data_IF_706803935712
#
_entry.id   IF_706803935712
#
_cell.length_a   1.000
_cell.length_b   1.000
_cell.length_c   1.000
_cell.angle_alpha   90.00
_cell.angle_beta   90.00
_cell.angle_gamma   90.00
#
_symmetry.space_group_name_H-M   'P 1'
#
loop_
_entity.id
_entity.type
_entity.pdbx_description
1 polymer ?
#
# COMPACT_ATOMS: atom_id res chain seq x y z
N UNK A 1 39.19 -12.01 -37.77
CA UNK A 1 37.44 -11.72 -38.36
C UNK A 1 37.01 -13.02 -38.08
N UNK A 2 35.77 -12.85 -36.94
CA UNK A 2 35.23 -13.87 -36.18
C UNK A 2 33.80 -13.53 -36.87
N UNK A 3 33.03 -14.54 -37.39
CA UNK A 3 31.86 -13.68 -37.63
C UNK A 3 30.94 -14.97 -36.92
N UNK A 4 29.72 -14.32 -36.18
CA UNK A 4 28.73 -14.99 -35.08
C UNK A 4 27.12 -14.59 -36.02
N UNK A 5 27.03 -15.82 -36.13
CA UNK A 5 25.69 -15.91 -36.65
C UNK A 5 24.75 -15.27 -36.19
N UNK A 6 23.66 -14.68 -36.73
CA UNK A 6 22.44 -14.19 -36.28
C UNK A 6 21.35 -14.86 -36.25
N UNK A 7 20.75 -15.54 -35.38
CA UNK A 7 19.10 -15.92 -35.30
C UNK A 7 18.16 -15.21 -34.75
N UNK A 8 17.67 -14.77 -35.82
CA UNK A 8 16.34 -14.12 -35.39
C UNK A 8 14.94 -15.33 -35.36
N UNK A 9 14.42 -15.15 -34.18
CA UNK A 9 13.58 -15.99 -33.67
C UNK A 9 12.38 -14.99 -34.00
N UNK A 10 11.11 -15.40 -34.82
CA UNK A 10 10.31 -14.98 -35.19
C UNK A 10 9.51 -15.34 -33.56
N UNK A 11 8.23 -14.77 -33.48
CA UNK A 11 6.87 -15.56 -32.70
C UNK A 11 6.03 -14.19 -32.90
N UNK A 12 5.29 -14.62 -33.69
CA UNK A 12 4.18 -13.66 -33.73
C UNK A 12 3.02 -14.63 -31.97
N UNK A 13 2.30 -13.27 -31.97
CA UNK A 13 0.71 -13.83 -31.01
C UNK A 13 -0.30 -13.22 -31.27
N UNK A 14 -0.90 -12.59 -32.14
CA UNK A 14 -2.02 -12.22 -32.71
C UNK A 14 -2.73 -12.85 -31.32
N UNK A 15 -3.90 -12.33 -30.37
CA UNK A 15 -5.02 -13.29 -29.63
C UNK A 15 -6.12 -12.02 -29.74
N UNK A 16 -7.28 -12.69 -30.34
CA UNK A 16 -8.43 -12.37 -30.50
C UNK A 16 -9.08 -11.35 -29.92
N UNK A 17 -10.05 -10.38 -30.25
CA UNK A 17 -11.52 -9.36 -29.65
C UNK A 17 -12.72 -11.16 -29.70
N UNK A 18 -13.18 -11.02 -28.44
CA UNK A 18 -14.91 -11.64 -28.81
C UNK A 18 -15.44 -10.76 -27.98
N UNK A 19 -16.31 -9.88 -29.18
CA UNK A 19 -17.53 -9.60 -28.31
C UNK A 19 -18.49 -10.85 -28.38
N UNK A 20 -19.45 -10.96 -27.43
CA UNK A 20 -20.37 -11.43 -26.88
C UNK A 20 -21.37 -10.53 -27.02
N UNK A 21 -22.68 -9.70 -27.50
CA UNK A 21 -23.62 -9.61 -27.42
C UNK A 21 -24.97 -10.45 -26.78
N UNK A 22 -25.10 -10.24 -25.72
CA UNK A 22 -26.60 -10.90 -24.78
C UNK A 22 -27.92 -9.64 -24.83
N UNK A 23 -28.79 -10.05 -25.30
CA UNK A 23 -29.83 -8.73 -25.39
C UNK A 23 -30.82 -9.54 -24.33
N UNK A 24 -31.52 -8.56 -23.39
CA UNK A 24 -33.12 -8.44 -23.55
C UNK A 24 -33.57 -9.03 -22.19
N UNK A 25 -33.89 -8.62 -21.29
CA UNK A 25 -35.39 -8.83 -21.19
C UNK A 25 -36.11 -7.45 -19.92
N UNK A 26 -37.23 -7.46 -20.34
CA UNK A 26 -37.74 -6.19 -19.40
C UNK A 26 -38.70 -6.99 -18.57
N UNK A 27 -39.08 -6.84 -17.61
CA UNK A 27 -40.00 -7.22 -16.78
C UNK A 27 -40.45 -6.41 -15.46
N UNK A 28 -41.78 -5.42 -15.84
CA UNK A 28 -41.82 -4.58 -15.41
C UNK A 28 -42.91 -5.44 -14.16
N UNK A 29 -42.52 -5.46 -12.82
CA UNK A 29 -43.86 -5.66 -11.85
C UNK A 29 -43.71 -4.60 -10.91
N UNK A 30 -44.81 -4.11 -10.72
CA UNK A 30 -44.83 -2.68 -9.92
C UNK A 30 -45.61 -3.25 -8.60
N UNK A 31 -45.48 -2.68 -7.45
CA UNK A 31 -45.19 -2.78 -5.93
C UNK A 31 -46.87 -2.79 -5.34
N UNK A 32 -46.78 -4.37 -4.38
CA UNK A 32 -47.85 -4.58 -3.89
C UNK A 32 -47.28 -3.61 -2.35
N UNK A 33 -48.21 -2.77 -1.93
CA UNK A 33 -48.56 -2.15 -1.21
C UNK A 33 -47.99 -3.04 0.24
N UNK A 34 -47.05 -2.80 1.56
CA UNK A 34 -47.25 -3.99 2.59
C UNK A 34 -47.97 -2.59 3.41
N UNK A 35 -48.93 -3.13 4.47
CA UNK A 35 -49.29 -2.47 5.54
C UNK A 35 -48.74 -1.87 6.59
N UNK A 36 -48.74 -0.86 7.19
CA UNK A 36 -48.21 -0.10 8.10
C UNK A 36 -47.65 -0.90 9.76
N UNK A 37 -46.50 -1.13 9.87
CA UNK A 37 -46.15 -2.11 11.33
C UNK A 37 -46.27 -1.15 12.22
N UNK A 38 -46.92 -1.65 13.53
CA UNK A 38 -47.00 -0.72 14.30
C UNK A 38 -45.91 -0.22 15.28
N UNK A 39 -45.90 1.07 16.00
CA UNK A 39 -45.03 1.59 16.57
C UNK A 39 -44.39 0.64 17.69
N UNK A 40 -43.14 0.47 17.74
CA UNK A 40 -42.73 -0.24 19.08
C UNK A 40 -42.54 1.09 19.99
N UNK A 41 -42.37 1.36 21.02
CA UNK A 41 -42.06 1.89 22.04
C UNK A 41 -41.14 1.56 22.60
N UNK A 42 -39.66 1.83 21.97
CA UNK A 42 -38.61 1.69 22.74
C UNK A 42 -37.27 2.05 22.18
N UNK A 43 -37.07 3.66 21.56
CA UNK A 43 -35.63 4.10 21.25
C UNK A 43 -35.23 4.30 22.89
N UNK A 44 -34.12 3.03 23.19
CA UNK A 44 -32.74 3.43 23.77
C UNK A 44 -31.95 4.28 23.23
N UNK A 45 -31.64 5.36 24.16
CA UNK A 45 -30.71 6.53 24.16
C UNK A 45 -29.70 6.18 23.23
N UNK A 46 -29.44 6.38 22.00
CA UNK A 46 -28.02 6.47 21.28
C UNK A 46 -27.02 7.20 22.78
N UNK A 47 -26.19 6.08 23.08
CA UNK A 47 -25.37 6.50 23.63
C UNK A 47 -24.18 7.56 23.40
N UNK A 48 -24.03 8.58 23.83
CA UNK A 48 -23.16 9.62 23.35
C UNK A 48 -21.44 9.11 22.59
N UNK A 49 -21.46 9.30 21.27
CA UNK A 49 -20.50 8.90 20.41
C UNK A 49 -18.63 9.72 21.61
N UNK A 50 -18.26 8.65 22.04
CA UNK A 50 -17.06 9.18 22.49
C UNK A 50 -16.07 10.27 21.36
N UNK A 51 -15.98 11.59 21.73
CA UNK A 51 -15.21 12.28 21.36
C UNK A 51 -13.61 11.44 20.35
N UNK A 52 -13.60 11.93 19.07
CA UNK A 52 -13.19 11.31 17.80
C UNK A 52 -11.52 11.95 18.42
N UNK A 53 -10.74 11.59 18.99
CA UNK A 53 -9.48 12.36 19.40
C UNK A 53 -9.01 11.81 18.18
N UNK A 54 -8.49 13.32 17.45
CA UNK A 54 -7.72 13.49 16.35
C UNK A 54 -6.31 13.33 16.97
N UNK A 55 -5.73 12.19 16.01
CA UNK A 55 -4.76 11.44 16.66
C UNK A 55 -3.62 12.09 15.79
N UNK A 56 -3.43 12.62 15.91
CA UNK A 56 -2.27 13.60 14.92
C UNK A 56 -0.76 13.08 15.37
N UNK A 57 -0.40 13.01 14.04
CA UNK A 57 1.24 11.76 13.96
C UNK A 57 1.93 12.35 14.79
N UNK A 58 2.65 11.74 15.54
CA UNK A 58 4.35 12.61 15.97
C UNK A 58 5.19 12.17 15.04
N UNK A 59 5.61 11.62 14.10
CA UNK A 59 5.93 11.31 13.15
C UNK A 59 5.74 10.76 11.47
N UNK A 60 6.68 11.63 10.78
CA UNK A 60 6.22 11.05 9.84
C UNK A 60 7.32 10.61 8.55
N UNK A 61 6.91 8.86 8.19
CA UNK A 61 8.05 8.27 7.31
C UNK A 61 7.62 8.59 6.18
N UNK A 62 8.75 8.99 5.56
CA UNK A 62 8.72 9.07 3.53
C UNK A 62 9.27 8.22 3.43
N UNK A 63 8.65 7.24 2.66
CA UNK A 63 9.75 6.45 1.41
C UNK A 63 9.52 6.91 0.28
N UNK A 64 10.74 7.17 -0.78
CA UNK A 64 10.97 7.31 -1.84
C UNK A 64 11.28 6.29 -2.28
N UNK A 65 10.83 5.95 -3.60
CA UNK A 65 10.96 4.84 -4.37
C UNK A 65 11.79 4.87 -5.44
N UNK A 66 12.45 4.78 -5.96
CA UNK A 66 13.21 4.96 -7.36
C UNK A 66 14.40 4.20 -7.89
N UNK A 67 14.34 3.84 -9.21
CA UNK A 67 15.42 3.37 -10.01
C UNK A 67 16.85 3.52 -9.53
N UNK A 68 17.88 2.91 -9.23
CA UNK A 68 19.35 3.14 -9.52
C UNK A 68 20.41 1.97 -10.54
N UNK A 69 20.98 2.84 -11.28
CA UNK A 69 21.59 1.82 -12.09
C UNK A 69 23.09 1.65 -12.27
N UNK A 70 23.27 2.61 -11.13
CA UNK A 70 25.28 2.72 -11.15
C UNK A 70 25.55 2.01 -9.68
N UNK A 71 24.58 1.75 -8.95
CA UNK A 71 24.82 1.53 -7.52
C UNK A 71 25.19 -0.26 -7.00
N UNK A 72 24.58 -0.64 -8.52
CA UNK A 72 25.20 -1.91 -8.44
C UNK A 72 26.32 -2.43 -9.81
N UNK A 73 26.98 -1.55 -10.02
CA UNK A 73 27.73 -1.53 -11.25
C UNK A 73 29.23 -2.05 -10.61
N UNK A 74 29.82 -3.41 -11.12
CA UNK A 74 31.47 -3.73 -11.03
C UNK A 74 32.06 -4.11 -12.18
N UNK A 75 33.02 -3.96 -12.15
CA UNK A 75 33.88 -4.30 -13.77
C UNK A 75 33.06 -5.47 -14.23
N UNK A 76 33.48 -6.50 -13.13
CA UNK A 76 33.37 -8.17 -13.67
C UNK A 76 31.03 -8.72 -13.04
N UNK A 77 30.74 -7.41 -12.61
CA UNK A 77 29.25 -8.01 -12.32
C UNK A 77 28.24 -6.55 -12.03
N UNK A 78 27.57 -6.98 -13.22
CA UNK A 78 26.25 -5.94 -13.10
C UNK A 78 25.06 -6.43 -12.40
N UNK A 79 24.17 -5.65 -11.75
CA UNK A 79 22.72 -6.34 -11.72
C UNK A 79 21.84 -5.05 -11.96
N UNK A 80 21.18 -5.85 -13.29
CA UNK A 80 19.83 -4.25 -13.78
C UNK A 80 18.64 -4.09 -13.10
N UNK A 81 17.81 -3.23 -13.28
CA UNK A 81 17.14 -2.92 -12.75
C UNK A 81 17.01 -2.92 -10.64
N UNK A 82 17.90 -2.60 -10.39
CA UNK A 82 17.72 -2.50 -8.91
C UNK A 82 17.08 -0.88 -8.88
N UNK A 83 15.98 -1.18 -7.86
CA UNK A 83 15.09 -0.83 -7.25
C UNK A 83 15.47 0.22 -5.50
N UNK A 84 15.69 1.29 -5.26
CA UNK A 84 15.86 1.88 -3.98
C UNK A 84 14.45 2.44 -3.77
N UNK A 85 14.52 2.04 -2.27
CA UNK A 85 13.68 3.08 -1.36
C UNK A 85 14.23 3.80 -0.35
N UNK A 86 14.56 5.27 -0.15
CA UNK A 86 15.22 6.19 1.05
C UNK A 86 14.14 6.39 1.72
N UNK A 87 14.49 5.92 3.09
CA UNK A 87 13.08 6.35 3.87
C UNK A 87 13.83 7.34 4.84
N UNK A 88 12.79 8.51 4.98
CA UNK A 88 13.53 9.68 5.76
C UNK A 88 12.30 9.81 6.74
N UNK A 89 12.79 10.47 8.19
CA UNK A 89 11.76 10.66 8.67
C UNK A 89 11.74 12.13 9.35
N UNK A 90 10.56 12.49 10.00
CA UNK A 90 10.68 13.81 10.21
C UNK A 90 9.30 14.30 10.79
N UNK A 91 9.20 15.97 11.46
CA UNK A 91 7.79 15.77 12.45
C UNK A 91 6.90 16.61 11.30
N UNK A 92 5.49 16.11 11.69
CA UNK A 92 4.53 16.79 10.65
C UNK A 92 4.59 18.38 10.53
N UNK A 93 4.72 19.12 9.48
CA UNK A 93 5.10 20.53 9.52
C UNK A 93 6.44 20.88 9.43
N UNK A 94 7.20 19.95 9.59
CA UNK A 94 8.62 20.13 9.37
C UNK A 94 9.36 19.09 8.37
N UNK A 95 9.01 19.21 7.28
CA UNK A 95 9.71 19.10 6.00
C UNK A 95 11.07 18.80 5.57
N UNK A 96 11.64 20.06 6.19
CA UNK A 96 12.77 20.81 5.47
C UNK A 96 13.95 20.00 6.74
N UNK A 97 13.74 19.21 7.98
CA UNK A 97 14.77 19.00 8.36
C UNK A 97 14.67 17.60 8.28
N UNK A 98 14.80 16.54 6.96
CA UNK A 98 14.23 15.11 7.18
C UNK A 98 15.55 14.50 7.30
N UNK A 99 15.27 13.58 8.78
CA UNK A 99 16.53 12.92 8.81
C UNK A 99 16.60 11.37 7.99
N UNK A 100 17.87 11.18 7.16
CA UNK A 100 17.89 9.47 6.81
C UNK A 100 17.03 8.82 7.49
N UNK A 101 16.28 7.36 7.59
CA UNK A 101 16.22 6.77 8.43
C UNK A 101 17.01 5.37 8.19
N UNK A 102 16.17 4.96 7.07
CA UNK A 102 16.66 3.40 6.48
C UNK A 102 16.69 3.65 4.85
N UNK A 103 17.47 3.29 4.41
CA UNK A 103 17.60 2.64 2.81
C UNK A 103 17.55 1.20 2.57
N UNK A 104 16.71 0.77 1.49
CA UNK A 104 16.35 -0.78 1.37
C UNK A 104 17.03 -0.82 -0.37
N UNK A 105 17.12 -1.23 -0.85
CA UNK A 105 17.25 -2.32 -2.87
C UNK A 105 16.83 -3.63 -2.33
N UNK A 106 16.21 -3.25 -3.51
CA UNK A 106 15.29 -4.12 -4.18
C UNK A 106 15.41 -4.96 -5.57
N UNK A 107 15.59 -5.96 -6.24
CA UNK A 107 15.30 -6.81 -7.17
C UNK A 107 14.73 -7.99 -7.73
N UNK A 108 13.86 -7.89 -8.44
CA UNK A 108 13.02 -8.47 -8.97
C UNK A 108 11.73 -8.83 -7.78
N UNK A 109 11.82 -7.69 -6.84
CA UNK A 109 10.65 -7.36 -5.78
C UNK A 109 11.33 -8.29 -4.55
N UNK A 110 12.55 -8.66 -4.86
CA UNK A 110 12.96 -9.24 -3.20
C UNK A 110 14.14 -8.07 -2.94
N UNK A 111 13.86 -8.13 -1.26
CA UNK A 111 15.18 -6.92 -1.31
C UNK A 111 16.40 -7.82 -1.13
N UNK A 112 17.44 -7.20 -1.11
CA UNK A 112 18.77 -7.15 -1.88
C UNK A 112 19.61 -6.89 -0.67
N UNK A 113 19.01 -5.74 0.06
CA UNK A 113 20.26 -4.62 0.89
C UNK A 113 19.46 -4.35 2.05
N UNK A 114 19.89 -3.48 3.32
CA UNK A 114 19.43 -2.58 3.43
C UNK A 114 20.22 -2.21 4.33
N UNK A 115 20.48 -0.51 4.73
CA UNK A 115 20.92 0.07 5.44
C UNK A 115 20.63 0.96 6.72
N UNK A 116 20.53 0.58 7.34
CA UNK A 116 20.08 1.43 8.87
C UNK A 116 21.12 2.44 8.94
N UNK A 117 20.37 3.74 8.95
CA UNK A 117 20.96 4.99 9.64
C UNK A 117 20.51 5.60 10.72
N UNK A 118 19.81 5.62 11.19
CA UNK A 118 19.18 6.30 12.44
C UNK A 118 17.92 4.90 13.24
N UNK A 119 17.94 5.23 14.81
CA UNK A 119 16.70 4.29 14.99
C UNK A 119 15.61 5.19 15.24
N UNK A 120 14.13 4.84 15.07
CA UNK A 120 13.04 5.38 15.56
C UNK A 120 12.46 5.91 16.36
N UNK A 121 13.24 7.17 16.46
CA UNK A 121 12.92 7.86 18.28
C UNK A 121 11.40 8.36 17.96
N UNK A 122 10.32 7.97 18.67
CA UNK A 122 9.19 8.18 18.50
C UNK A 122 8.66 7.74 19.97
N UNK A 123 8.31 8.65 20.78
CA UNK A 123 7.74 8.26 22.29
C UNK A 123 7.00 7.14 21.78
N UNK A 124 6.46 6.02 23.35
CA UNK A 124 5.84 4.93 23.07
C UNK A 124 4.05 5.77 22.94
N UNK A 125 3.08 4.59 22.31
CA UNK A 125 1.65 4.85 22.45
C UNK A 125 1.73 6.38 21.75
N UNK A 126 2.57 6.81 20.71
CA UNK A 126 2.60 8.06 19.63
C UNK A 126 2.60 7.36 18.31
N UNK A 127 1.57 8.41 17.48
CA UNK A 127 1.09 7.33 16.21
C UNK A 127 2.18 8.00 15.15
N UNK A 128 2.62 7.04 13.81
CA UNK A 128 3.20 7.53 12.74
C UNK A 128 2.65 7.45 11.61
N UNK A 129 3.03 7.97 10.75
CA UNK A 129 2.34 7.89 9.20
C UNK A 129 3.42 8.05 8.51
N UNK A 130 2.74 7.17 7.80
CA UNK A 130 3.72 6.48 6.18
C UNK A 130 3.47 7.44 5.44
N UNK A 131 4.40 7.69 4.66
CA UNK A 131 3.76 8.20 2.86
C UNK A 131 5.23 7.56 2.06
N UNK A 132 4.37 6.83 1.11
CA UNK A 132 5.40 6.07 -0.05
C UNK A 132 5.29 7.07 -1.40
N UNK A 133 6.01 7.36 -1.62
CA UNK A 133 6.27 7.80 -2.94
C UNK A 133 6.83 7.17 -3.85
N UNK A 134 6.25 7.19 -4.79
CA UNK A 134 7.21 6.11 -6.28
C UNK A 134 7.51 7.28 -7.29
N UNK A 135 8.38 6.81 -8.01
CA UNK A 135 8.80 7.83 -9.40
C UNK A 135 8.38 6.86 -10.63
N UNK A 136 7.90 5.47 -10.28
CA UNK A 136 7.45 4.85 -11.37
C UNK A 136 6.64 4.10 -11.40
N UNK A 137 6.03 3.42 -11.93
CA UNK A 137 4.29 2.47 -12.33
C UNK A 137 4.80 1.23 -12.15
N UNK A 138 5.96 0.82 -13.16
CA UNK A 138 6.49 -0.39 -13.00
C UNK A 138 6.44 -1.04 -12.15
N UNK A 139 6.34 -2.67 -12.70
CA UNK A 139 6.34 -4.10 -11.45
C UNK A 139 7.20 -4.05 -10.48
N UNK A 140 8.48 -3.42 -10.98
CA UNK A 140 9.39 -3.50 -10.03
C UNK A 140 9.40 -2.31 -8.82
N UNK A 141 8.96 -1.43 -9.18
CA UNK A 141 8.97 -0.26 -8.12
C UNK A 141 7.53 -0.67 -7.31
N UNK A 142 6.02 -1.29 -7.70
CA UNK A 142 5.47 -1.00 -7.21
C UNK A 142 5.30 -2.60 -6.22
N UNK A 143 6.37 -3.74 -6.21
CA UNK A 143 6.89 -4.51 -5.69
C UNK A 143 8.06 -3.90 -4.27
N UNK A 144 8.49 -3.24 -4.72
CA UNK A 144 9.56 -2.32 -3.84
C UNK A 144 8.75 -1.67 -2.81
N UNK A 145 7.69 -0.85 -3.23
CA UNK A 145 6.65 -0.09 -2.72
C UNK A 145 6.00 -0.61 -1.71
N UNK A 146 5.62 -2.32 -1.88
CA UNK A 146 4.68 -2.35 -1.09
C UNK A 146 5.51 -3.31 -0.04
N UNK A 147 6.78 -3.92 -0.33
CA UNK A 147 7.51 -4.32 0.51
C UNK A 147 7.80 -3.19 1.56
N UNK A 148 8.28 -2.07 1.29
CA UNK A 148 8.79 -0.65 1.88
C UNK A 148 7.25 -0.50 3.08
N UNK A 149 5.97 -0.76 2.21
CA UNK A 149 4.80 -0.52 3.58
C UNK A 149 4.92 -1.47 4.16
N UNK A 150 4.96 -2.79 4.09
CA UNK A 150 4.87 -3.50 4.84
C UNK A 150 6.36 -3.89 5.78
N UNK A 151 7.21 -3.43 5.60
CA UNK A 151 8.11 -3.17 6.60
C UNK A 151 7.94 -2.11 7.10
N UNK A 152 7.90 -0.79 6.84
CA UNK A 152 7.47 0.45 7.62
C UNK A 152 6.35 0.43 8.89
N UNK A 153 5.21 -0.56 8.50
CA UNK A 153 4.28 -0.94 9.42
C UNK A 153 4.87 -1.88 10.36
N UNK A 154 5.55 -3.34 10.14
CA UNK A 154 6.05 -4.13 11.32
C UNK A 154 7.40 -3.51 11.93
N UNK A 155 7.82 -2.50 11.88
CA UNK A 155 8.87 -1.62 12.54
C UNK A 155 8.58 -0.85 13.09
N UNK A 156 7.39 -0.17 12.70
CA UNK A 156 6.54 0.90 14.11
C UNK A 156 5.79 -0.11 14.94
N UNK A 157 5.05 -1.23 14.70
CA UNK A 157 4.40 -1.75 15.25
C UNK A 157 4.94 -3.12 15.96
N UNK A 158 6.30 -3.40 16.17
CA UNK A 158 7.59 -3.83 16.86
C UNK A 158 7.81 -2.78 18.38
N UNK A 159 7.70 -1.77 17.27
CA UNK A 159 8.34 -0.66 18.59
C UNK A 159 7.36 -0.08 19.24
N UNK A 160 6.49 -0.73 19.35
CA UNK A 160 4.71 -0.27 20.12
C UNK A 160 4.31 1.03 19.83
N UNK A 161 4.36 1.41 18.69
CA UNK A 161 3.78 2.63 17.98
C UNK A 161 2.66 1.92 16.92
N UNK A 162 1.84 3.02 17.18
CA UNK A 162 0.77 3.16 16.04
C UNK A 162 0.86 3.77 15.01
N UNK A 163 0.01 2.81 14.03
CA UNK A 163 0.47 3.48 12.71
C UNK A 163 -0.74 4.22 12.09
N UNK A 164 -0.78 5.32 12.02
CA UNK A 164 -1.81 6.04 11.79
C UNK A 164 -2.21 6.30 10.53
N UNK A 165 -1.77 6.00 9.73
CA UNK A 165 -1.75 5.53 8.17
C UNK A 165 -1.06 5.58 7.21
N UNK A 166 -1.43 4.52 6.30
CA UNK A 166 -0.28 4.42 5.19
C UNK A 166 -0.41 4.86 3.96
N UNK A 167 0.03 6.41 3.55
CA UNK A 167 -0.41 7.43 2.25
C UNK A 167 0.61 6.55 0.93
N UNK A 168 -0.24 6.65 -0.23
CA UNK A 168 0.44 6.28 -1.28
C UNK A 168 -0.30 7.41 -2.03
N UNK A 169 0.71 7.31 -3.99
CA UNK A 169 0.11 8.05 -4.25
C UNK A 169 -1.20 7.51 -5.23
N UNK A 170 -2.25 8.40 -5.86
CA UNK A 170 -3.56 7.59 -6.25
C UNK A 170 -2.99 6.94 -7.04
N UNK A 171 -2.32 7.35 -8.28
CA UNK A 171 -2.07 6.40 -9.13
C UNK A 171 -1.30 4.88 -9.00
N UNK A 172 -0.97 4.63 -7.97
CA UNK A 172 -0.22 3.74 -7.19
C UNK A 172 -0.78 2.72 -6.40
N UNK A 173 -1.98 3.65 -6.19
CA UNK A 173 -2.75 3.04 -5.15
C UNK A 173 -3.59 1.52 -5.34
N UNK A 174 -4.13 1.04 -6.44
CA UNK A 174 -4.22 0.05 -6.89
C UNK A 174 -3.48 -1.20 -6.76
N UNK A 175 -2.42 -0.52 -7.63
CA UNK A 175 -1.17 -1.74 -8.08
C UNK A 175 -0.72 -1.83 -6.72
N UNK A 176 -0.62 -0.72 -5.32
CA UNK A 176 0.22 -1.61 -4.55
C UNK A 176 -0.90 -2.56 -3.18
N UNK A 177 -2.02 -1.81 -3.36
CA UNK A 177 -3.27 -3.06 -2.90
C UNK A 177 -3.30 -4.13 -2.87
N UNK A 178 -3.43 -4.54 -4.57
CA UNK A 178 -3.07 -5.53 -5.13
C UNK A 178 -2.00 -6.16 -5.15
N UNK A 179 -0.62 -5.85 -4.78
CA UNK A 179 0.65 -6.57 -4.49
C UNK A 179 0.83 -6.57 -2.81
N UNK A 180 0.29 -6.30 -2.00
CA UNK A 180 -0.04 -6.27 -0.44
C UNK A 180 -0.50 -7.74 -0.43
N UNK A 181 -2.00 -7.70 -1.47
CA UNK A 181 -2.96 -8.81 -1.16
C UNK A 181 -1.73 -10.22 -2.03
N UNK A 182 -1.41 -9.79 -2.63
CA UNK A 182 -0.13 -10.72 -3.40
C UNK A 182 0.60 -11.60 -2.48
N UNK A 183 0.86 -10.97 -1.19
CA UNK A 183 1.66 -10.98 -0.05
C UNK A 183 1.42 -11.23 1.11
N UNK A 184 -0.19 -12.04 0.81
CA UNK A 184 -1.84 -12.94 1.44
C UNK A 184 -2.15 -11.19 2.92
N UNK A 185 -2.03 -9.90 2.52
CA UNK A 185 -2.74 -8.90 2.83
C UNK A 185 -4.13 -9.35 2.13
N UNK A 186 -4.85 -9.09 3.64
CA UNK A 186 -6.33 -8.88 3.60
C UNK A 186 -7.14 -7.96 3.60
N UNK A 187 -8.26 -7.76 2.99
CA UNK A 187 -8.69 -6.32 3.00
C UNK A 187 -9.89 -6.83 3.82
N UNK A 188 -9.84 -5.95 4.70
CA UNK A 188 -11.27 -5.91 5.74
C UNK A 188 -12.27 -4.75 4.90
N UNK A 189 -13.31 -5.15 4.30
CA UNK A 189 -14.84 -5.22 4.27
C UNK A 189 -14.96 -3.88 5.17
N UNK A 190 -15.94 -3.11 4.54
CA UNK A 190 -16.07 -1.50 5.54
C UNK A 190 -17.04 -1.90 6.49
N UNK A 191 -17.02 -1.49 7.88
CA UNK A 191 -17.98 -1.54 8.76
C UNK A 191 -17.91 -3.28 9.55
N UNK A 192 -17.32 -3.93 9.14
CA UNK A 192 -16.53 -5.45 9.58
C UNK A 192 -16.02 -4.99 10.36
N UNK A 193 -15.41 -5.61 11.63
CA UNK A 193 -13.99 -6.26 12.57
C UNK A 193 -13.27 -6.77 12.24
N UNK A 194 -11.77 -6.53 12.34
CA UNK A 194 -10.80 -7.18 11.93
C UNK A 194 -11.02 -8.79 12.54
N UNK A 195 -10.70 -9.80 12.22
CA UNK A 195 -10.49 -11.42 12.64
C UNK A 195 -9.34 -11.01 14.11
N UNK A 196 -9.86 -11.87 14.94
CA UNK A 196 -9.41 -11.89 16.34
C UNK A 196 -8.20 -12.04 16.42
N UNK A 197 -7.30 -13.33 16.01
CA UNK A 197 -6.13 -13.78 15.29
C UNK A 197 -5.53 -12.41 14.64
N UNK A 198 -5.92 -11.32 14.16
CA UNK A 198 -5.48 -10.49 12.87
C UNK A 198 -3.56 -9.89 13.95
N UNK A 199 -3.22 -9.83 13.32
CA UNK A 199 -1.80 -9.22 14.37
C UNK A 199 -1.29 -8.08 13.60
N UNK A 200 -1.58 -7.83 12.52
CA UNK A 200 -0.80 -6.49 11.81
C UNK A 200 -2.39 -5.73 11.23
N UNK A 201 -2.68 -4.76 11.39
CA UNK A 201 -3.80 -4.07 10.68
C UNK A 201 -3.19 -2.56 10.58
N UNK A 202 -3.63 -1.98 9.49
CA UNK A 202 -3.42 -0.38 8.91
C UNK A 202 -4.28 -0.04 7.87
N UNK A 203 -4.42 1.28 7.73
CA UNK A 203 -4.85 1.51 6.67
C UNK A 203 -4.29 2.08 5.39
N UNK A 204 -4.16 1.99 4.30
CA UNK A 204 -3.93 2.35 3.22
C UNK A 204 -4.57 3.58 2.61
N UNK A 205 -4.23 4.64 2.35
CA UNK A 205 -4.95 5.62 2.01
C UNK A 205 -3.91 6.35 0.87
N UNK A 206 -4.91 6.63 -0.65
CA UNK A 206 -4.58 7.36 -1.83
C UNK A 206 -4.54 8.98 -1.67
N UNK A 207 -3.51 9.36 -2.05
CA UNK A 207 -2.82 11.02 -1.97
C UNK A 207 -4.06 11.83 -2.69
N UNK A 208 -4.18 12.53 -1.90
CA UNK A 208 -5.65 13.68 -2.46
C UNK A 208 -6.77 13.31 -3.02
N UNK A 209 -7.30 11.72 -2.70
CA UNK A 209 -8.27 11.07 -2.85
C UNK A 209 -8.68 10.24 -1.65
N UNK A 210 -10.28 10.32 -1.82
CA UNK A 210 -11.32 8.95 -0.60
C UNK A 210 -11.09 7.77 -0.74
N UNK A 211 -10.61 7.36 -1.59
CA UNK A 211 -10.02 5.91 -1.49
C UNK A 211 -9.37 5.46 -0.53
N UNK A 212 -9.36 4.45 0.13
CA UNK A 212 -8.87 3.95 1.52
C UNK A 212 -9.75 2.53 1.57
N UNK A 213 -8.70 1.95 1.62
CA UNK A 213 -8.76 0.18 2.33
C UNK A 213 -7.71 -0.06 3.66
N UNK A 214 -8.54 -0.71 4.02
CA UNK A 214 -8.00 -1.29 5.54
C UNK A 214 -7.36 -2.92 5.41
N UNK A 215 -5.68 -2.83 5.57
CA UNK A 215 -5.32 -4.33 5.27
C UNK A 215 -5.46 -5.13 7.18
N UNK A 216 -5.37 -6.14 6.58
CA UNK A 216 -4.90 -7.21 7.75
C UNK A 216 -4.06 -7.87 7.49
N UNK A 217 -3.21 -9.07 8.56
CA UNK A 217 -2.48 -9.85 8.32
C UNK A 217 -3.12 -11.04 9.58
N UNK A 218 -3.01 -12.22 9.62
CA UNK A 218 -2.95 -12.98 10.42
C UNK A 218 -1.61 -13.90 11.02
#
# INVERSE_FOLDING_TARGET
>A
MFGIKSISQTSCLTVALLLACATNSMARTAPLLSPPSPLMPGQRAASPSKPEKENKPALILQAKVTSVDKEFEHESFKMHSVVKASVFAFKPGDDQNKIGYERFWFHDGKAIGVEKRNNLDVPAGAAVQIHVVQTSLSSQHTKAAANVVMRLVLDTLIHKREVAGVTVSANAFSAISQELQFRNGHILPEGQDPPRDAHVIFELNAEASDQKQTFYWI
#
